data_IF_718770883306
#
_entry.id   IF_718770883306
#
_cell.length_a   1.000
_cell.length_b   1.000
_cell.length_c   1.000
_cell.angle_alpha   90.00
_cell.angle_beta   90.00
_cell.angle_gamma   90.00
#
_symmetry.space_group_name_H-M   'P 1'
#
loop_
_entity.id
_entity.type
_entity.pdbx_description
1 polymer ?
#
# COMPACT_ATOMS: atom_id res chain seq x y z
N UNK A 1 7.05 7.86 -4.15
CA UNK A 1 8.22 8.35 -3.78
C UNK A 1 8.07 10.24 -3.68
N UNK A 2 8.97 10.68 -2.58
CA UNK A 2 9.22 12.35 -2.95
C UNK A 2 9.72 12.37 -4.07
N UNK A 3 9.97 13.43 -4.32
CA UNK A 3 11.04 13.70 -5.27
C UNK A 3 12.74 13.80 -4.63
N UNK A 4 12.71 14.73 -3.12
CA UNK A 4 13.85 13.81 -2.48
C UNK A 4 13.90 12.47 -3.00
N UNK A 5 13.48 11.45 -3.48
CA UNK A 5 13.98 9.97 -3.23
C UNK A 5 13.57 9.67 -2.11
N UNK A 6 12.79 10.27 -0.89
CA UNK A 6 12.41 9.56 0.30
C UNK A 6 11.38 8.40 0.02
N UNK A 7 10.69 7.87 0.58
CA UNK A 7 9.61 6.42 0.86
C UNK A 7 8.75 7.39 1.38
N UNK A 8 7.23 6.80 0.80
CA UNK A 8 5.93 6.97 1.33
C UNK A 8 5.86 6.96 2.89
N UNK A 9 6.02 7.14 3.71
CA UNK A 9 5.62 6.51 5.34
C UNK A 9 3.87 7.09 6.01
N UNK A 10 3.35 7.85 4.79
CA UNK A 10 2.03 8.34 5.06
C UNK A 10 1.47 9.06 3.78
N UNK A 11 0.74 8.78 3.35
CA UNK A 11 -0.63 9.44 2.29
C UNK A 11 -1.65 9.82 2.91
N UNK A 12 -2.39 11.13 2.09
CA UNK A 12 -3.50 10.88 2.20
C UNK A 12 -4.77 11.65 1.41
N UNK A 13 -4.67 11.18 0.08
CA UNK A 13 -4.85 11.67 -1.32
C UNK A 13 -6.78 11.68 -1.22
N UNK A 14 -7.43 12.58 -1.46
CA UNK A 14 -8.35 12.68 -1.48
C UNK A 14 -9.40 11.92 -1.69
N UNK A 15 -8.98 11.40 -2.91
CA UNK A 15 -9.91 10.00 -3.88
C UNK A 15 -9.08 8.66 -3.56
N UNK A 16 -8.34 8.89 -2.55
CA UNK A 16 -7.78 7.26 -2.58
C UNK A 16 -6.08 7.47 -3.67
N UNK A 17 -5.82 5.83 -4.28
CA UNK A 17 -4.79 5.85 -5.24
C UNK A 17 -4.93 6.68 -6.30
N UNK A 18 -4.29 7.51 -6.82
CA UNK A 18 -4.56 8.66 -7.66
C UNK A 18 -4.24 7.47 -9.09
N UNK A 19 -5.36 7.84 -9.98
CA UNK A 19 -5.02 7.22 -11.47
C UNK A 19 -4.18 8.30 -12.41
N UNK A 20 -2.30 8.38 -12.78
CA UNK A 20 -1.93 8.70 -13.42
C UNK A 20 -2.35 8.50 -14.55
N UNK A 21 -2.96 9.39 -15.47
CA UNK A 21 -2.70 9.25 -17.43
C UNK A 21 -1.83 9.84 -18.00
N UNK A 22 -1.45 10.67 -17.19
CA UNK A 22 -0.44 11.35 -18.43
C UNK A 22 0.74 11.94 -17.40
N UNK A 23 2.05 11.93 -17.80
CA UNK A 23 3.38 11.87 -17.37
C UNK A 23 3.28 13.62 -17.00
N UNK A 24 2.62 14.40 -16.95
CA UNK A 24 2.73 15.97 -17.25
C UNK A 24 1.62 15.86 -15.39
N UNK A 25 2.04 15.55 -14.77
CA UNK A 25 0.91 16.09 -13.11
C UNK A 25 1.46 16.77 -12.42
N UNK A 26 1.31 17.51 -11.12
CA UNK A 26 1.35 18.09 -9.62
C UNK A 26 1.02 17.07 -8.72
N UNK A 27 1.36 16.65 -7.88
CA UNK A 27 1.35 16.31 -6.85
C UNK A 27 1.05 17.57 -5.07
N UNK A 28 0.03 18.11 -4.78
CA UNK A 28 0.24 19.07 -3.93
C UNK A 28 -0.85 18.48 -2.60
N UNK A 29 -0.64 19.53 -1.88
CA UNK A 29 -1.11 19.33 -0.65
C UNK A 29 -2.15 20.50 -0.69
N UNK A 30 -3.36 20.30 0.06
CA UNK A 30 -4.60 21.50 0.02
C UNK A 30 -4.11 21.84 1.52
N UNK A 31 -5.13 22.94 1.56
CA UNK A 31 -5.20 23.87 3.07
C UNK A 31 -5.79 23.07 4.00
N UNK A 32 -6.84 21.64 3.25
CA UNK A 32 -7.90 20.63 4.29
C UNK A 32 -6.71 19.75 4.42
N UNK A 33 -5.85 19.42 4.27
CA UNK A 33 -4.68 18.64 4.63
C UNK A 33 -4.80 17.46 3.73
N UNK A 34 -5.60 17.63 2.54
CA UNK A 34 -5.50 16.29 1.53
C UNK A 34 -4.82 16.44 0.51
N UNK A 35 -4.13 15.92 -0.19
CA UNK A 35 -3.24 15.83 -1.14
C UNK A 35 -4.13 15.30 -2.41
N UNK A 36 -3.83 16.10 -3.51
CA UNK A 36 -4.66 16.29 -4.63
C UNK A 36 -3.55 16.13 -5.82
N UNK A 37 -3.86 15.19 -7.08
CA UNK A 37 -3.26 15.47 -8.26
C UNK A 37 -4.08 16.46 -9.23
N UNK A 38 -3.26 17.43 -9.86
CA UNK A 38 -3.56 18.09 -10.70
C UNK A 38 -2.80 17.65 -11.91
N UNK A 39 -3.71 17.17 -13.38
CA UNK A 39 -2.96 17.75 -14.46
C UNK A 39 -3.08 18.66 -15.16
N UNK A 40 -2.45 19.06 -15.87
CA UNK A 40 -2.13 20.32 -16.36
C UNK A 40 -2.24 19.85 -18.41
N UNK A 41 -3.14 20.32 -18.94
CA UNK A 41 -3.34 20.19 -20.63
C UNK A 41 -2.31 21.30 -20.90
N UNK A 42 -2.41 22.33 -20.34
CA UNK A 42 -1.56 23.68 -20.74
C UNK A 42 -0.68 24.51 -20.43
N UNK A 43 0.25 25.05 -20.69
CA UNK A 43 1.11 25.78 -20.00
C UNK A 43 0.60 26.94 -18.89
N UNK A 44 -0.62 27.74 -19.16
CA UNK A 44 -1.34 28.60 -18.86
C UNK A 44 -1.63 28.18 -17.31
N UNK A 45 -2.49 27.04 -16.95
CA UNK A 45 -2.78 26.31 -15.97
C UNK A 45 -1.69 25.85 -14.82
N UNK A 46 -0.47 25.19 -15.64
CA UNK A 46 0.57 25.30 -15.06
C UNK A 46 1.22 26.73 -14.32
N UNK A 47 1.63 27.92 -15.40
CA UNK A 47 1.70 29.03 -14.40
C UNK A 47 0.74 29.57 -13.34
N UNK A 48 -0.86 29.07 -13.67
CA UNK A 48 -1.74 29.89 -12.49
C UNK A 48 -1.10 29.04 -11.10
N UNK A 49 -0.70 27.49 -11.74
CA UNK A 49 -0.66 26.88 -10.00
C UNK A 49 0.50 27.57 -9.59
N UNK A 50 1.87 27.63 -10.70
CA UNK A 50 2.61 28.13 -9.44
C UNK A 50 2.85 29.50 -9.03
N UNK A 51 1.69 30.48 -8.96
CA UNK A 51 1.44 31.63 -8.97
C UNK A 51 0.67 31.92 -7.42
N UNK A 52 -0.36 30.74 -7.52
CA UNK A 52 -1.51 30.57 -6.46
C UNK A 52 -0.98 29.16 -5.28
N UNK A 53 0.49 28.66 -5.53
CA UNK A 53 0.86 27.91 -4.77
C UNK A 53 2.35 27.91 -3.80
N UNK A 54 2.13 27.64 -2.81
CA UNK A 54 3.63 27.59 -1.85
C UNK A 54 4.43 26.12 -2.05
N UNK A 55 6.04 26.48 -2.36
CA UNK A 55 6.64 25.15 -2.09
C UNK A 55 6.77 24.85 -0.54
N UNK A 56 6.19 23.78 -0.36
CA UNK A 56 6.69 23.45 1.27
C UNK A 56 7.77 21.95 0.90
N UNK A 57 8.35 22.36 1.70
CA UNK A 57 9.95 21.13 2.37
C UNK A 57 9.51 20.57 3.23
N UNK A 58 10.00 19.50 2.98
CA UNK A 58 10.28 18.01 4.22
C UNK A 58 11.62 18.47 4.79
N UNK A 59 10.85 18.24 5.99
CA UNK A 59 12.43 18.70 7.30
C UNK A 59 11.70 17.05 7.47
N UNK A 60 13.38 16.32 7.33
CA UNK A 60 13.76 14.46 8.07
C UNK A 60 14.46 15.14 9.32
N UNK A 61 13.79 14.60 10.03
CA UNK A 61 14.35 14.23 11.55
C UNK A 61 15.20 13.44 11.72
N UNK A 62 16.16 12.84 10.45
CA UNK A 62 16.88 11.62 10.73
C UNK A 62 18.16 12.12 10.38
N UNK A 63 19.32 11.98 10.47
CA UNK A 63 20.75 12.23 9.84
C UNK A 63 21.03 11.67 8.59
N UNK A 64 20.99 10.55 8.65
CA UNK A 64 20.82 9.78 7.38
C UNK A 64 19.60 9.36 6.69
N UNK A 65 20.18 9.11 5.52
CA UNK A 65 18.58 8.89 4.23
C UNK A 65 19.26 7.52 2.90
N UNK A 66 17.81 6.69 3.83
CA UNK A 66 17.83 5.69 2.90
C UNK A 66 17.76 6.21 1.74
N UNK A 67 18.31 6.54 0.64
CA UNK A 67 18.13 6.49 -0.49
C UNK A 67 17.86 5.46 -1.49
N UNK A 68 16.33 5.30 -1.61
CA UNK A 68 16.05 3.91 -2.58
C UNK A 68 15.91 4.42 -4.21
N UNK A 69 16.68 3.98 -5.01
CA UNK A 69 16.78 4.37 -6.13
C UNK A 69 15.83 3.67 -7.25
N UNK A 70 14.95 3.11 -6.73
CA UNK A 70 13.73 2.01 -7.50
C UNK A 70 12.37 1.55 -7.36
N UNK A 71 11.66 1.91 -7.81
CA UNK A 71 10.28 1.54 -7.59
C UNK A 71 10.24 0.84 -7.89
N UNK A 72 8.77 0.03 -7.05
CA UNK A 72 8.32 -1.30 -6.95
C UNK A 72 8.26 -1.94 -8.32
N UNK A 73 9.03 -3.11 -8.58
CA UNK A 73 8.83 -3.71 -9.86
C UNK A 73 7.27 -4.74 -10.02
N UNK A 74 7.17 -4.79 -11.26
CA UNK A 74 5.56 -5.32 -11.32
C UNK A 74 5.12 -6.62 -10.80
N UNK A 75 6.87 -7.82 -10.70
CA UNK A 75 7.03 -8.92 -10.28
C UNK A 75 8.38 -8.57 -8.99
N UNK A 76 8.09 -9.67 -7.88
CA UNK A 76 8.90 -9.11 -6.81
C UNK A 76 9.03 -10.88 -6.59
N UNK A 77 10.13 -11.15 -6.78
CA UNK A 77 10.25 -12.46 -6.43
C UNK A 77 10.71 -12.35 -4.96
N UNK A 78 10.56 -13.39 -4.05
CA UNK A 78 10.80 -13.81 -2.39
C UNK A 78 10.32 -15.28 -2.35
N UNK A 79 11.90 -15.77 -1.80
CA UNK A 79 12.28 -17.24 -1.51
C UNK A 79 11.21 -18.18 -2.62
N UNK A 80 10.61 -19.00 -2.52
CA UNK A 80 9.76 -19.62 -3.06
C UNK A 80 8.67 -19.47 -4.36
N UNK A 81 8.78 -18.21 -4.38
CA UNK A 81 7.49 -17.26 -4.90
C UNK A 81 7.70 -16.08 -5.27
N UNK A 82 6.79 -15.38 -6.09
CA UNK A 82 6.64 -14.53 -6.29
C UNK A 82 5.94 -13.73 -6.53
N UNK A 83 5.95 -12.04 -5.88
CA UNK A 83 4.91 -11.31 -4.98
C UNK A 83 4.64 -10.23 -6.55
N UNK A 84 3.28 -9.72 -6.15
CA UNK A 84 2.60 -8.36 -7.57
C UNK A 84 2.02 -7.87 -6.35
N UNK A 85 1.85 -6.44 -6.72
CA UNK A 85 0.67 -5.70 -6.03
C UNK A 85 -0.33 -5.03 -6.59
N UNK A 86 -1.68 -5.34 -6.52
CA UNK A 86 -3.06 -4.79 -7.08
C UNK A 86 -2.81 -3.55 -6.43
N UNK A 87 -2.48 -2.25 -7.73
CA UNK A 87 -2.40 -1.08 -7.63
C UNK A 87 -3.41 -0.42 -8.07
N UNK A 88 -4.74 -1.04 -7.52
CA UNK A 88 -6.45 -0.10 -7.88
C UNK A 88 -7.21 -0.53 -6.42
N UNK A 89 -8.02 0.22 -6.61
CA UNK A 89 -9.12 0.49 -5.07
C UNK A 89 -10.03 -1.04 -5.53
N UNK A 90 -10.23 -1.71 -4.29
CA UNK A 90 -10.64 -3.05 -4.15
C UNK A 90 -10.83 -3.01 -2.89
N UNK A 91 -12.27 -3.92 -2.56
CA UNK A 91 -12.62 -4.50 -1.73
C UNK A 91 -11.69 -6.10 -1.85
N UNK A 92 -11.61 -6.76 0.08
CA UNK A 92 -10.68 -8.17 0.32
C UNK A 92 -11.08 -8.80 -0.58
N UNK A 93 -12.48 -9.24 -1.10
CA UNK A 93 -12.72 -10.05 -1.64
C UNK A 93 -12.94 -9.92 -3.00
N UNK A 94 -12.69 -8.82 -3.67
CA UNK A 94 -11.95 -8.31 -5.00
C UNK A 94 -10.52 -9.23 -5.42
N UNK A 95 -10.05 -7.87 -4.29
CA UNK A 95 -8.59 -8.56 -4.14
C UNK A 95 -8.58 -10.20 -4.34
N UNK A 96 -9.23 -10.75 -3.10
CA UNK A 96 -8.56 -12.57 -3.03
C UNK A 96 -9.18 -12.87 -4.48
N UNK A 97 -9.97 -12.46 -5.36
CA UNK A 97 -10.61 -12.67 -6.97
C UNK A 97 -9.21 -13.14 -7.45
N UNK A 98 -8.80 -11.54 -7.56
CA UNK A 98 -7.81 -10.94 -8.31
C UNK A 98 -6.67 -12.06 -8.81
N UNK A 99 -6.07 -12.22 -7.16
CA UNK A 99 -5.11 -13.13 -7.01
C UNK A 99 -5.46 -14.75 -7.32
N UNK A 100 -6.56 -15.08 -6.86
CA UNK A 100 -6.80 -16.71 -7.44
C UNK A 100 -6.91 -16.82 -9.02
N UNK A 101 -7.27 -15.66 -9.89
CA UNK A 101 -7.57 -15.61 -11.02
C UNK A 101 -6.27 -16.02 -12.02
N UNK A 102 -4.79 -15.00 -11.08
CA UNK A 102 -3.65 -15.31 -11.93
C UNK A 102 -3.18 -16.40 -11.22
N UNK A 103 -3.93 -17.93 -10.41
CA UNK A 103 -2.82 -18.59 -9.99
C UNK A 103 -2.48 -18.27 -8.60
N UNK A 104 -2.37 -17.56 -7.77
CA UNK A 104 -1.85 -17.64 -6.48
C UNK A 104 -2.90 -16.82 -5.81
N UNK A 105 -2.64 -16.75 -4.75
CA UNK A 105 -3.37 -15.87 -3.59
C UNK A 105 -3.20 -14.41 -2.11
N UNK A 106 -3.79 -13.96 -1.98
CA UNK A 106 -3.37 -12.92 -0.78
C UNK A 106 -2.13 -13.07 -0.45
N UNK A 107 -1.10 -12.57 -0.02
CA UNK A 107 0.17 -12.84 0.83
C UNK A 107 -0.44 -12.92 2.12
N UNK A 108 0.54 -14.12 2.37
CA UNK A 108 0.93 -14.47 4.20
C UNK A 108 1.91 -14.05 4.88
N UNK A 109 2.29 -13.90 5.99
CA UNK A 109 3.40 -13.88 6.41
C UNK A 109 3.28 -15.16 7.77
N UNK A 110 4.44 -15.76 7.87
CA UNK A 110 4.91 -17.07 8.96
C UNK A 110 6.34 -16.77 9.62
N UNK A 111 6.87 -15.74 9.07
CA UNK A 111 8.24 -15.23 10.16
C UNK A 111 8.71 -14.06 9.99
N UNK A 112 9.43 -13.71 10.42
CA UNK A 112 9.57 -11.67 10.41
C UNK A 112 10.11 -11.37 9.08
N UNK A 113 11.42 -12.50 8.64
CA UNK A 113 11.45 -11.99 7.37
C UNK A 113 10.45 -11.94 6.60
N UNK A 114 9.42 -11.94 6.25
CA UNK A 114 7.98 -12.56 5.85
C UNK A 114 7.88 -11.11 5.88
N UNK A 115 7.40 -10.23 7.05
CA UNK A 115 6.69 -9.37 7.92
C UNK A 115 7.92 -8.41 6.88
N UNK A 116 8.85 -8.42 7.43
CA UNK A 116 9.80 -6.96 7.05
C UNK A 116 9.64 -6.97 5.20
N UNK A 117 9.30 -8.28 4.61
CA UNK A 117 9.22 -8.35 3.73
C UNK A 117 8.36 -7.48 2.54
N UNK A 118 7.16 -7.83 3.64
CA UNK A 118 5.92 -7.24 3.13
C UNK A 118 6.06 -5.62 3.43
N UNK A 119 6.53 -4.92 4.38
CA UNK A 119 7.08 -3.64 4.59
C UNK A 119 7.80 -3.40 4.11
N UNK A 120 8.91 -3.34 3.41
CA UNK A 120 9.67 -3.09 1.93
C UNK A 120 8.47 -2.75 0.57
N UNK A 121 7.28 -3.59 0.29
CA UNK A 121 6.31 -3.58 -0.22
C UNK A 121 5.68 -2.43 0.11
N UNK A 122 5.06 -2.06 0.72
CA UNK A 122 3.98 -0.77 1.24
C UNK A 122 5.03 0.09 1.73
N UNK A 123 5.76 -0.37 2.46
CA UNK A 123 6.88 1.18 2.08
C UNK A 123 7.19 2.29 0.91
N UNK A 124 7.38 1.07 -0.03
CA UNK A 124 7.84 1.67 -1.42
C UNK A 124 6.65 2.42 -2.18
N UNK A 125 5.21 1.04 -2.41
CA UNK A 125 4.05 1.17 -2.67
C UNK A 125 3.48 2.74 -2.26
N UNK A 126 3.30 2.53 -0.72
CA UNK A 126 3.43 4.29 -0.29
C UNK A 126 1.40 4.24 0.45
N UNK A 127 0.84 2.77 -0.21
CA UNK A 127 -0.51 2.92 -0.03
C UNK A 127 -0.98 1.66 1.03
N UNK A 128 -2.04 1.87 2.22
CA UNK A 128 -2.44 0.33 2.45
C UNK A 128 -2.98 -0.62 1.73
N UNK A 129 -2.50 -1.75 1.88
CA UNK A 129 -2.44 -2.98 1.19
C UNK A 129 -3.01 -4.26 1.50
N UNK A 130 -4.18 -4.50 1.24
CA UNK A 130 -4.58 -6.22 2.10
C UNK A 130 -3.51 -7.26 1.76
N UNK A 131 -3.48 -8.01 2.48
CA UNK A 131 -3.10 -9.29 2.84
C UNK A 131 -4.50 -10.12 2.82
N UNK A 132 -4.13 -11.71 2.66
CA UNK A 132 -4.56 -12.68 3.42
C UNK A 132 -5.17 -13.00 4.32
N UNK A 133 -5.11 -12.36 5.15
CA UNK A 133 -5.28 -12.49 6.78
C UNK A 133 -6.83 -11.87 6.96
N UNK A 134 -7.78 -12.92 7.26
CA UNK A 134 -9.18 -12.51 7.46
C UNK A 134 -10.14 -13.25 8.64
N UNK A 135 -11.28 -13.38 9.36
CA UNK A 135 -11.68 -14.00 10.12
C UNK A 135 -13.01 -13.95 10.10
N UNK A 136 -14.09 -15.00 10.21
CA UNK A 136 -15.36 -15.28 9.81
C UNK A 136 -16.45 -15.12 10.87
N UNK A 137 -16.18 -14.79 12.24
CA UNK A 137 -17.26 -14.42 13.09
C UNK A 137 -16.39 -12.81 13.79
N UNK A 138 -15.26 -12.62 12.93
CA UNK A 138 -14.68 -11.13 14.05
C UNK A 138 -13.83 -11.42 15.04
N UNK A 139 -13.65 -12.60 15.60
CA UNK A 139 -12.77 -12.92 16.65
C UNK A 139 -11.40 -13.02 16.26
N UNK A 140 -10.82 -12.52 16.88
CA UNK A 140 -9.19 -12.74 17.23
C UNK A 140 -8.76 -14.08 17.01
N UNK A 141 -9.25 -15.22 17.31
CA UNK A 141 -8.93 -16.69 17.32
C UNK A 141 -9.47 -17.40 16.14
N UNK A 142 -10.29 -16.85 15.56
CA UNK A 142 -10.46 -17.35 13.84
C UNK A 142 -9.95 -16.60 12.71
N UNK A 143 -9.02 -15.86 13.12
CA UNK A 143 -8.01 -15.40 11.92
C UNK A 143 -7.42 -16.36 11.13
N UNK A 144 -7.62 -16.33 9.69
CA UNK A 144 -6.83 -17.24 9.18
C UNK A 144 -6.78 -16.60 7.58
N UNK A 145 -5.29 -17.58 7.20
CA UNK A 145 -4.99 -17.20 5.96
C UNK A 145 -5.68 -17.67 5.10
N UNK A 146 -5.94 -16.95 3.77
CA UNK A 146 -6.83 -17.14 2.60
C UNK A 146 -5.94 -18.18 1.52
N UNK A 147 -4.71 -18.72 1.67
CA UNK A 147 -4.05 -19.79 1.33
C UNK A 147 -3.98 -20.72 1.58
N UNK A 148 -4.59 -21.21 3.13
CA UNK A 148 -5.29 -22.08 3.76
C UNK A 148 -3.50 -22.47 4.92
N UNK A 149 -2.95 -21.61 4.90
CA UNK A 149 -1.53 -21.88 5.73
C UNK A 149 -1.61 -21.52 6.95
N UNK A 150 -0.89 -22.54 8.09
CA UNK A 150 -1.30 -21.59 9.75
C UNK A 150 -1.11 -20.07 9.88
N UNK A 151 -2.03 -19.62 10.47
CA UNK A 151 -1.86 -18.60 11.51
C UNK A 151 -0.77 -18.07 12.18
N UNK A 152 0.62 -18.80 11.65
CA UNK A 152 1.59 -19.11 12.73
C UNK A 152 2.64 -17.90 13.26
N UNK A 153 2.03 -16.41 12.83
CA UNK A 153 2.27 -15.28 13.08
C UNK A 153 2.19 -13.92 13.90
N UNK A 154 2.49 -13.91 15.01
CA UNK A 154 1.45 -12.65 15.25
C UNK A 154 2.80 -11.35 15.82
N UNK A 155 1.97 -10.25 14.67
CA UNK A 155 2.70 -8.87 14.47
C UNK A 155 3.17 -8.35 15.69
N UNK A 156 4.24 -7.92 15.99
CA UNK A 156 4.70 -7.19 17.13
C UNK A 156 4.14 -5.93 17.65
N UNK A 157 3.27 -5.38 16.04
CA UNK A 157 2.61 -4.19 15.88
C UNK A 157 1.27 -3.58 15.64
N UNK A 158 0.10 -4.21 16.21
CA UNK A 158 -1.25 -4.15 15.49
C UNK A 158 -2.32 -3.45 16.13
N UNK A 159 -2.90 -2.42 15.58
CA UNK A 159 -4.23 -1.54 15.55
C UNK A 159 -5.03 -2.88 15.74
N UNK A 160 -6.21 -3.12 16.93
CA UNK A 160 -7.01 -3.83 16.57
C UNK A 160 -8.33 -3.12 17.03
N UNK A 161 -8.98 -2.74 15.83
CA UNK A 161 -10.14 -2.14 15.70
C UNK A 161 -11.14 -3.53 15.12
N UNK A 162 -12.60 -2.58 14.76
CA UNK A 162 -13.26 -3.98 14.68
C UNK A 162 -13.52 -3.75 13.00
N UNK A 163 -12.98 -5.19 12.37
CA UNK A 163 -12.40 -5.61 11.47
C UNK A 163 -12.40 -6.84 10.97
N UNK A 164 -12.75 -7.63 10.18
CA UNK A 164 -12.46 -9.06 10.21
C UNK A 164 -11.67 -9.23 9.00
N UNK A 165 -10.84 -8.18 8.48
CA UNK A 165 -10.24 -8.18 7.22
C UNK A 165 -8.58 -7.57 7.67
N UNK A 166 -7.53 -7.58 7.12
CA UNK A 166 -5.99 -6.65 7.92
C UNK A 166 -5.89 -6.00 6.32
N UNK A 167 -5.18 -4.72 6.49
CA UNK A 167 -4.40 -4.32 5.74
C UNK A 167 -2.94 -4.30 6.27
N UNK A 168 -1.59 -4.07 5.67
CA UNK A 168 -0.85 -3.67 5.90
C UNK A 168 -0.64 -1.88 5.41
N UNK A 169 -0.33 -1.01 6.87
CA UNK A 169 0.20 0.34 6.43
C UNK A 169 1.49 0.78 5.83
N UNK A 170 1.60 1.80 4.91
CA UNK A 170 2.77 2.31 4.67
C UNK A 170 3.92 1.99 5.74
N UNK A 171 3.83 2.00 7.15
CA UNK A 171 4.65 2.01 7.90
C UNK A 171 4.79 0.70 8.51
N UNK A 172 3.90 -0.59 7.51
CA UNK A 172 4.16 -2.35 8.28
C UNK A 172 3.45 -2.04 9.10
N UNK A 173 2.46 -1.28 9.84
CA UNK A 173 1.84 -1.57 11.16
C UNK A 173 0.29 -2.44 10.26
N UNK A 174 0.11 -3.82 10.81
CA UNK A 174 -1.51 -4.52 10.81
C UNK A 174 -2.51 -3.47 11.54
N UNK A 175 -3.20 -3.47 10.70
CA UNK A 175 -4.53 -2.39 10.97
C UNK A 175 -6.19 -3.40 10.40
N UNK A 176 -6.84 -3.41 11.37
CA UNK A 176 -8.55 -4.25 11.26
C UNK A 176 -9.26 -3.64 10.50
N UNK A 177 -9.89 -3.61 9.22
CA UNK A 177 -10.60 -2.90 8.47
C UNK A 177 -11.94 -3.99 8.23
N UNK A 178 -12.94 -3.64 8.03
CA UNK A 178 -13.98 -4.38 7.13
C UNK A 178 -14.09 -4.81 5.89
N UNK A 179 -14.34 -5.93 5.66
CA UNK A 179 -13.58 -6.66 4.30
C UNK A 179 -14.04 -5.83 3.23
N UNK A 180 -15.39 -5.24 3.37
CA UNK A 180 -16.22 -4.72 1.98
C UNK A 180 -15.74 -3.13 2.50
N UNK A 181 -14.96 -2.48 3.08
CA UNK A 181 -13.91 -1.55 2.87
C UNK A 181 -13.21 -1.26 1.55
N UNK A 182 -13.61 -0.49 1.20
CA UNK A 182 -12.62 -0.27 -0.44
C UNK A 182 -10.95 0.46 0.11
N UNK A 183 -9.98 -0.22 -0.13
CA UNK A 183 -8.48 0.10 0.26
C UNK A 183 -7.65 -0.03 -1.39
N UNK A 184 -6.94 0.84 -1.07
CA UNK A 184 -6.27 1.37 -2.30
C UNK A 184 -4.57 0.19 -2.95
N UNK A 185 -5.08 -0.69 -2.79
CA UNK A 185 -4.81 -2.02 -3.48
C UNK A 185 -4.04 -3.53 -2.33
N UNK A 186 -3.43 -3.91 -2.86
CA UNK A 186 -3.54 -5.88 -2.21
C UNK A 186 -2.01 -6.29 -2.58
N UNK A 187 -1.46 -7.31 -1.99
CA UNK A 187 0.20 -7.92 -2.33
C UNK A 187 -0.75 -9.50 -2.58
N UNK A 188 -0.77 -10.07 -4.21
CA UNK A 188 -0.82 -10.88 -4.20
C UNK A 188 0.96 -11.93 -4.11
N UNK A 189 0.69 -13.15 -3.58
CA UNK A 189 1.78 -14.31 -3.81
C UNK A 189 1.36 -15.12 -4.85
N UNK A 190 2.21 -15.86 -5.45
CA UNK A 190 2.56 -16.94 -6.55
C UNK A 190 3.74 -17.91 -6.25
N UNK A 191 2.98 -19.07 -5.67
CA UNK A 191 4.35 -20.10 -5.41
C UNK A 191 5.10 -20.45 -6.78
N UNK A 192 6.28 -21.15 -7.16
CA UNK A 192 7.07 -21.67 -8.14
C UNK A 192 6.31 -23.06 -8.20
N UNK A 193 5.89 -22.90 -9.16
CA UNK A 193 5.47 -24.65 -9.44
C UNK A 193 5.96 -25.15 -9.97
#
# INVERSE_FOLDING_TARGET
MWFDKTMLSYTHWRAGRPTIKSGKFLAGLSTDGFWDVLTFNALQDTLFFHQQSILACKIEMVDYKEEYNTTLPQFIPYKDGTYNVIQKRVTWYEALNTCSQSGGHLASVHDQNGQLFLEDIVKRDGFPLWVGLSSHDGSESSFEWSDGSTFDYIPWGGQKSPGNCVVLDPKGTWKHEKCNSVKDGAICYKPIQ
#
